data_IF_607784237720
#
_entry.id   IF_607784237720
#
_cell.length_a   1.000
_cell.length_b   1.000
_cell.length_c   1.000
_cell.angle_alpha   90.00
_cell.angle_beta   90.00
_cell.angle_gamma   90.00
#
_symmetry.space_group_name_H-M   'P 1'
#
loop_
_entity.id
_entity.type
_entity.pdbx_description
1 polymer ?
#
# COMPACT_ATOMS: atom_id res chain seq x y z
N UNK A 1 8.74 3.00 -28.23
CA UNK A 1 8.11 1.64 -27.68
C UNK A 1 8.64 0.94 -26.18
N UNK A 2 9.60 1.57 -25.69
CA UNK A 2 9.98 1.20 -24.26
C UNK A 2 9.49 2.23 -23.31
N UNK A 3 9.42 3.28 -23.35
CA UNK A 3 9.07 4.20 -22.84
C UNK A 3 7.35 4.16 -22.26
N UNK A 4 6.98 3.39 -23.41
CA UNK A 4 5.35 3.01 -23.03
C UNK A 4 5.55 2.01 -22.18
N UNK A 5 6.30 0.94 -22.19
CA UNK A 5 6.24 -0.22 -20.96
C UNK A 5 6.57 -0.42 -20.37
N UNK A 6 7.58 0.94 -20.01
CA UNK A 6 8.26 1.44 -18.77
C UNK A 6 7.05 2.03 -17.86
N UNK A 7 6.63 3.17 -18.51
CA UNK A 7 5.24 3.72 -18.04
C UNK A 7 3.90 3.36 -17.43
N UNK A 8 3.73 2.10 -18.14
CA UNK A 8 2.74 0.79 -17.74
C UNK A 8 3.12 0.07 -16.85
N UNK A 9 4.10 -0.50 -17.19
CA UNK A 9 5.05 -1.21 -15.89
C UNK A 9 4.76 -0.82 -14.31
N UNK A 10 5.16 0.51 -14.34
CA UNK A 10 5.34 1.23 -13.19
C UNK A 10 3.99 1.35 -12.43
N UNK A 11 3.13 2.12 -13.47
CA UNK A 11 1.82 2.21 -13.28
C UNK A 11 1.20 1.07 -12.45
N UNK A 12 1.01 0.10 -13.19
CA UNK A 12 0.70 -1.50 -12.78
C UNK A 12 1.12 -1.50 -11.54
N UNK A 13 2.78 -1.40 -11.17
CA UNK A 13 3.24 -1.96 -9.67
C UNK A 13 2.69 -1.00 -9.02
N UNK A 14 2.24 -0.08 -8.88
CA UNK A 14 1.68 0.94 -8.39
C UNK A 14 0.42 0.91 -7.80
N UNK A 15 -0.51 0.39 -9.09
CA UNK A 15 -1.67 0.07 -9.38
C UNK A 15 -2.33 -1.00 -7.88
N UNK A 16 -1.55 -1.99 -7.47
CA UNK A 16 -1.38 -3.07 -7.10
C UNK A 16 -2.60 -2.88 -5.84
N UNK A 17 -2.95 -1.66 -5.01
CA UNK A 17 -3.52 -1.17 -3.90
C UNK A 17 -4.74 -0.74 -3.89
N UNK A 18 -4.87 -0.31 -5.06
CA UNK A 18 -7.01 0.23 -5.97
C UNK A 18 -7.25 -1.59 -6.42
N UNK A 19 -6.57 -2.17 -6.94
CA UNK A 19 -7.22 -3.73 -7.30
C UNK A 19 -7.21 -4.44 -6.36
N UNK A 20 -6.27 -4.34 -5.15
CA UNK A 20 -6.45 -5.31 -4.17
C UNK A 20 -8.04 -5.01 -3.53
N UNK A 21 -8.00 -3.29 -2.79
CA UNK A 21 -9.06 -2.93 -2.41
C UNK A 21 -10.52 -3.64 -3.24
N UNK A 22 -10.17 -3.36 -4.06
CA UNK A 22 -11.41 -3.85 -5.21
C UNK A 22 -11.96 -5.01 -5.26
N UNK A 23 -11.00 -6.11 -5.14
CA UNK A 23 -11.11 -7.46 -4.88
C UNK A 23 -11.56 -7.51 -3.66
N UNK A 24 -10.91 -7.82 -2.62
CA UNK A 24 -11.62 -7.45 -1.23
C UNK A 24 -12.77 -7.08 -0.86
N UNK A 25 -13.59 -5.99 -1.71
CA UNK A 25 -14.66 -5.37 -1.68
C UNK A 25 -15.54 -6.67 -1.94
N UNK A 26 -15.41 -6.82 -3.44
CA UNK A 26 -16.30 -7.88 -4.19
C UNK A 26 -16.41 -9.09 -3.37
N UNK A 27 -14.95 -9.47 -2.36
CA UNK A 27 -14.93 -11.14 -1.75
C UNK A 27 -16.04 -10.66 -0.44
N UNK A 28 -16.06 -9.43 -0.11
CA UNK A 28 -16.31 -8.62 1.31
C UNK A 28 -16.22 -9.43 2.55
N UNK A 29 -14.37 -9.17 2.48
CA UNK A 29 -13.31 -9.43 3.57
C UNK A 29 -13.45 -8.67 4.77
N UNK A 30 -13.60 -9.38 6.14
CA UNK A 30 -13.65 -8.66 7.31
C UNK A 30 -12.04 -7.62 7.56
N UNK A 31 -12.31 -6.74 7.76
CA UNK A 31 -11.20 -5.73 8.07
C UNK A 31 -9.68 -6.07 8.31
N UNK A 32 -10.08 -7.02 9.32
CA UNK A 32 -8.98 -7.54 9.56
C UNK A 32 -8.05 -8.56 8.72
N UNK A 33 -8.75 -9.42 7.61
CA UNK A 33 -8.31 -10.09 6.98
C UNK A 33 -7.48 -9.65 5.47
N UNK A 34 -8.45 -8.26 5.49
CA UNK A 34 -7.85 -7.08 4.53
C UNK A 34 -6.52 -6.64 4.66
N UNK A 35 -6.34 -6.11 6.16
CA UNK A 35 -5.11 -5.35 6.30
C UNK A 35 -4.13 -6.75 6.60
N UNK A 36 -4.30 -7.93 7.05
CA UNK A 36 -3.66 -8.96 7.46
C UNK A 36 -3.09 -9.27 6.09
N UNK A 37 -3.81 -10.04 5.14
CA UNK A 37 -2.80 -10.12 3.83
C UNK A 37 -2.92 -9.30 2.92
N UNK A 38 -3.48 -8.03 2.85
CA UNK A 38 -2.61 -6.81 2.20
C UNK A 38 -1.57 -6.95 2.72
N UNK A 39 -1.45 -6.35 4.22
CA UNK A 39 -0.33 -6.25 4.39
C UNK A 39 1.21 -7.52 4.49
N UNK A 40 0.82 -8.32 4.30
CA UNK A 40 1.90 -9.69 4.33
C UNK A 40 2.41 -9.50 2.75
N UNK A 41 1.04 -9.53 1.76
CA UNK A 41 1.85 -9.50 0.19
C UNK A 41 2.00 -8.25 0.05
N UNK A 42 1.97 -6.84 0.06
CA UNK A 42 2.77 -5.49 0.05
C UNK A 42 4.44 -5.99 0.92
N UNK A 43 4.29 -6.15 1.95
CA UNK A 43 5.44 -6.26 2.40
C UNK A 43 6.01 -7.27 1.45
N UNK A 44 5.91 -8.63 1.03
CA UNK A 44 6.76 -9.36 0.25
C UNK A 44 6.74 -8.71 -0.65
N UNK A 45 6.26 -8.38 -2.07
CA UNK A 45 6.59 -7.41 -3.16
C UNK A 45 7.28 -6.21 -2.64
N UNK A 46 6.86 -5.62 -1.82
CA UNK A 46 8.11 -4.29 -1.36
C UNK A 46 8.97 -5.36 -1.33
N UNK A 47 9.53 -6.22 -0.57
CA UNK A 47 10.77 -7.22 -0.36
C UNK A 47 11.86 -7.14 -1.91
N UNK A 48 10.78 -7.76 -2.68
CA UNK A 48 11.13 -7.92 -3.49
C UNK A 48 11.38 -6.80 -4.70
N UNK A 49 11.47 -5.68 -4.51
CA UNK A 49 11.61 -4.78 -5.02
C UNK A 49 12.56 -3.88 -4.33
N UNK A 50 13.31 -3.73 -3.02
CA UNK A 50 14.38 -3.57 -2.30
C UNK A 50 15.98 -3.54 -3.33
N UNK A 51 15.96 -5.38 -3.67
CA UNK A 51 17.49 -5.50 -4.86
C UNK A 51 17.59 -4.72 -5.91
N UNK A 52 16.64 -4.32 -6.60
CA UNK A 52 16.71 -3.50 -7.93
C UNK A 52 16.54 -1.81 -7.15
N UNK A 53 16.03 -1.58 -6.10
CA UNK A 53 16.52 0.04 -5.50
C UNK A 53 18.00 -0.38 -5.04
N UNK A 54 18.77 -1.28 -5.16
CA UNK A 54 19.83 -0.98 -4.32
C UNK A 54 21.20 -1.36 -5.60
N UNK A 55 20.64 -1.73 -6.55
CA UNK A 55 21.27 -1.24 -8.50
C UNK A 55 21.47 0.30 -8.89
N UNK A 56 20.31 1.03 -7.98
CA UNK A 56 20.20 2.23 -8.52
C UNK A 56 21.13 3.07 -7.46
N UNK A 57 22.01 2.56 -6.34
CA UNK A 57 22.34 3.36 -5.52
C UNK A 57 21.76 4.59 -4.66
N UNK A 58 20.25 4.06 -4.91
CA UNK A 58 19.37 4.99 -3.95
C UNK A 58 19.57 4.33 -2.24
N UNK A 59 19.59 3.15 -2.29
CA UNK A 59 19.96 2.95 -0.75
C UNK A 59 21.81 3.50 -0.38
N UNK A 60 21.60 4.16 0.75
CA UNK A 60 22.62 4.59 1.01
C UNK A 60 23.00 4.49 2.58
N UNK A 61 23.87 4.53 3.24
CA UNK A 61 24.00 4.53 4.86
C UNK A 61 23.42 5.08 5.28
N UNK A 62 23.60 6.88 4.73
CA UNK A 62 22.62 7.59 5.48
C UNK A 62 20.95 7.37 5.19
N UNK A 63 20.52 7.18 4.13
CA UNK A 63 19.02 6.46 3.94
C UNK A 63 19.12 5.34 4.83
N UNK A 64 19.69 4.55 5.11
CA UNK A 64 19.71 3.62 6.19
C UNK A 64 19.28 3.72 7.78
N UNK A 65 20.36 5.00 8.18
CA UNK A 65 20.29 6.05 9.50
C UNK A 65 18.81 6.47 9.31
N UNK A 66 18.80 6.63 8.83
CA UNK A 66 16.80 7.63 8.57
C UNK A 66 15.96 7.06 8.75
N UNK A 67 16.15 5.80 8.28
CA UNK A 67 14.82 4.35 7.89
C UNK A 67 14.93 3.97 9.70
N UNK A 68 16.19 3.94 10.46
CA UNK A 68 16.18 3.07 11.79
C UNK A 68 15.65 4.31 12.54
N UNK A 69 15.78 6.21 12.68
CA UNK A 69 15.57 6.67 13.43
C UNK A 69 13.63 6.82 13.53
N UNK A 70 13.36 6.92 12.32
CA UNK A 70 11.79 6.73 11.77
C UNK A 70 11.61 5.01 12.16
N UNK A 71 11.93 4.42 12.49
CA UNK A 71 11.45 3.15 13.19
C UNK A 71 10.36 3.46 14.24
N UNK A 72 10.80 3.77 15.21
CA UNK A 72 9.72 4.29 16.68
C UNK A 72 8.35 4.95 16.52
N UNK A 73 8.55 5.89 15.04
CA UNK A 73 7.48 6.18 14.57
C UNK A 73 6.19 5.06 13.55
N UNK A 74 6.77 4.46 13.34
CA UNK A 74 6.11 3.16 12.68
C UNK A 74 6.14 1.96 13.49
N UNK A 75 6.36 1.92 14.98
CA UNK A 75 5.91 1.49 16.22
C UNK A 75 4.73 1.94 16.56
N UNK A 76 4.66 3.18 16.92
CA UNK A 76 3.68 4.14 17.29
C UNK A 76 2.45 3.96 16.26
N UNK A 77 2.41 4.07 14.72
CA UNK A 77 2.11 4.55 13.94
C UNK A 77 0.85 3.10 14.00
N UNK A 78 1.60 1.86 14.15
CA UNK A 78 1.02 0.73 13.76
C UNK A 78 0.36 0.27 15.07
N UNK A 79 0.63 0.90 16.67
CA UNK A 79 0.57 0.90 17.38
C UNK A 79 -1.67 1.23 17.38
N UNK A 80 -1.26 2.90 16.75
CA UNK A 80 -1.97 3.59 17.01
C UNK A 80 -3.51 2.97 15.71
N UNK A 81 -2.54 2.84 15.21
CA UNK A 81 -3.61 2.30 13.62
C UNK A 81 -4.60 0.92 13.82
N UNK A 82 -3.53 -0.20 14.70
CA UNK A 82 -4.26 -1.45 15.36
C UNK A 82 -5.68 -0.81 16.11
N UNK A 83 -5.38 0.29 17.11
CA UNK A 83 -6.03 0.58 17.97
C UNK A 83 -7.38 1.17 17.42
N UNK A 84 -7.05 1.80 16.13
CA UNK A 84 -8.26 2.51 15.42
C UNK A 84 -9.19 1.76 14.62
N UNK A 85 -8.61 1.33 13.87
CA UNK A 85 -9.04 -0.17 12.77
C UNK A 85 -9.87 -0.85 13.78
N UNK A 86 -10.22 -1.04 15.02
CA UNK A 86 -10.61 -2.37 16.28
C UNK A 86 -11.90 -1.53 16.13
N UNK A 87 -11.72 -0.22 16.66
CA UNK A 87 -13.38 0.94 17.13
C UNK A 87 -13.99 0.99 15.63
N UNK A 88 -13.11 0.82 14.42
CA UNK A 88 -14.22 1.01 13.22
C UNK A 88 -14.94 -0.09 12.91
N UNK A 89 -16.49 0.36 13.04
CA UNK A 89 -17.48 -1.01 12.25
C UNK A 89 -17.38 -1.65 11.20
N UNK A 90 -17.31 -2.61 10.78
CA UNK A 90 -17.51 -3.39 9.28
C UNK A 90 -17.76 -2.40 8.14
N UNK A 91 -18.99 -1.91 8.53
CA UNK A 91 -19.53 -1.00 7.60
C UNK A 91 -19.26 0.08 7.35
N UNK A 92 -18.95 1.14 7.97
CA UNK A 92 -18.28 2.19 7.58
C UNK A 92 -16.55 1.94 7.29
N UNK A 93 -15.96 0.71 7.44
CA UNK A 93 -15.23 0.76 6.82
C UNK A 93 -15.19 0.51 5.24
N UNK A 94 -16.24 -0.24 4.95
CA UNK A 94 -16.35 -0.67 3.68
C UNK A 94 -17.00 0.69 3.00
N UNK A 95 -17.57 1.57 3.57
CA UNK A 95 -17.88 3.06 2.43
C UNK A 95 -16.59 4.02 2.83
N UNK A 96 -15.52 3.89 3.58
CA UNK A 96 -14.39 4.65 3.26
C UNK A 96 -13.53 3.67 2.04
N UNK A 97 -13.65 2.70 2.15
CA UNK A 97 -12.95 1.44 1.28
C UNK A 97 -13.76 2.22 -0.47
N UNK A 98 -14.84 1.98 -0.30
CA UNK A 98 -15.59 2.75 -1.68
C UNK A 98 -15.08 4.25 -2.12
N UNK A 99 -15.54 4.94 -0.96
CA UNK A 99 -15.12 6.28 -1.46
C UNK A 99 -13.61 6.64 -1.65
N UNK A 100 -12.25 6.16 -1.06
CA UNK A 100 -10.96 5.77 -1.58
C UNK A 100 -11.03 5.53 -2.61
N UNK A 101 -11.50 4.16 -2.84
CA UNK A 101 -11.37 3.12 -4.14
C UNK A 101 -11.84 4.33 -5.34
N UNK A 102 -13.11 4.80 -5.28
CA UNK A 102 -13.30 5.60 -6.14
C UNK A 102 -12.67 7.01 -6.49
N UNK A 103 -12.53 7.68 -5.43
CA UNK A 103 -11.34 8.70 -5.91
C UNK A 103 -10.79 8.46 -6.40
N UNK A 104 -9.67 7.35 -5.72
CA UNK A 104 -8.42 7.27 -6.69
C UNK A 104 -8.83 6.42 -8.58
N UNK A 105 -10.11 5.66 -8.53
CA UNK A 105 -10.16 5.82 -9.77
C UNK A 105 -10.62 6.63 -10.88
N UNK A 106 -11.58 8.13 -9.95
CA UNK A 106 -11.53 9.77 -10.52
C UNK A 106 -10.07 9.87 -11.08
N UNK A 107 -9.28 9.89 -10.22
CA UNK A 107 -8.08 10.44 -9.65
C UNK A 107 -6.91 10.16 -11.16
N UNK A 108 -7.30 8.62 -11.51
CA UNK A 108 -6.22 8.03 -12.38
C UNK A 108 -7.05 8.63 -13.80
N UNK A 109 -8.05 8.57 -13.64
CA UNK A 109 -8.51 9.21 -15.22
C UNK A 109 -8.25 10.79 -15.51
N UNK A 110 -8.36 11.76 -14.37
CA UNK A 110 -7.67 13.37 -14.40
C UNK A 110 -6.34 13.59 -14.02
N UNK A 111 -5.69 12.36 -14.32
CA UNK A 111 -4.32 12.94 -14.24
C UNK A 111 -3.26 11.43 -14.95
#
# INVERSE_FOLDING_TARGET
GSGLTIGISTMMANAAGPVYSIYSLVHKMPKNEFLGIGARCFLLVNIIKVPFMTDLDIINTWSLKMDVLLLPGIFAGILLGKRLIDHIPQGAFEILLYAFSGIAGVRLIWY
#
